data_IF_393797127052
#
_entry.id   IF_393797127052
#
_cell.length_a   1.000
_cell.length_b   1.000
_cell.length_c   1.000
_cell.angle_alpha   90.00
_cell.angle_beta   90.00
_cell.angle_gamma   90.00
#
_symmetry.space_group_name_H-M   'P 1'
#
loop_
_entity.id
_entity.type
_entity.pdbx_description
1 polymer ?
#
# COMPACT_ATOMS: atom_id res chain seq x y z
N UNK A 1 31.95 -27.37 7.31
CA UNK A 1 31.93 -27.09 5.56
C UNK A 1 30.50 -26.17 5.44
N UNK A 2 29.32 -25.53 5.63
CA UNK A 2 27.85 -25.59 5.41
C UNK A 2 27.95 -24.76 4.61
N UNK A 3 27.38 -25.62 3.35
CA UNK A 3 27.50 -24.88 2.07
C UNK A 3 25.71 -24.27 1.80
N UNK A 4 25.30 -22.91 1.87
CA UNK A 4 23.89 -22.37 1.65
C UNK A 4 23.82 -22.27 0.51
N UNK A 5 23.02 -23.47 -0.31
CA UNK A 5 23.04 -23.48 -1.75
C UNK A 5 21.47 -22.76 -1.60
N UNK A 6 21.76 -21.64 -2.78
CA UNK A 6 20.12 -20.93 -3.26
C UNK A 6 18.92 -21.70 -3.16
N UNK A 7 18.23 -21.33 -2.25
CA UNK A 7 16.82 -22.20 -2.34
C UNK A 7 16.26 -22.22 -3.39
N UNK A 8 16.00 -23.11 -4.45
CA UNK A 8 15.83 -22.94 -6.15
C UNK A 8 14.69 -22.10 -6.56
N UNK A 9 14.15 -22.04 -5.38
CA UNK A 9 12.58 -21.04 -5.46
C UNK A 9 13.19 -19.58 -5.76
N UNK A 10 14.05 -19.12 -5.00
CA UNK A 10 14.74 -17.55 -5.30
C UNK A 10 15.19 -17.42 -6.83
N UNK A 11 16.19 -17.93 -7.08
CA UNK A 11 17.25 -18.22 -8.53
C UNK A 11 16.18 -18.40 -9.86
N UNK A 12 14.86 -18.71 -9.88
CA UNK A 12 13.94 -17.99 -10.44
C UNK A 12 12.64 -17.32 -10.49
N UNK A 13 13.03 -16.03 -9.87
CA UNK A 13 12.45 -15.03 -9.36
C UNK A 13 13.23 -13.70 -10.28
N UNK A 14 12.06 -13.04 -10.79
CA UNK A 14 12.69 -11.70 -11.31
C UNK A 14 13.08 -11.04 -10.01
N UNK A 15 13.66 -9.46 -10.58
CA UNK A 15 14.23 -8.85 -9.18
C UNK A 15 13.18 -8.44 -8.88
N UNK A 16 12.10 -7.71 -9.46
CA UNK A 16 11.19 -7.43 -8.66
C UNK A 16 10.32 -8.78 -7.64
N UNK A 17 10.31 -9.56 -7.90
CA UNK A 17 9.70 -10.74 -6.98
C UNK A 17 10.68 -10.77 -6.00
N UNK A 18 12.19 -10.86 -6.14
CA UNK A 18 13.43 -11.17 -5.08
C UNK A 18 13.30 -9.78 -3.94
N UNK A 19 12.73 -8.56 -4.65
CA UNK A 19 12.28 -7.59 -3.70
C UNK A 19 11.39 -7.79 -2.97
N UNK A 20 10.43 -7.78 -3.45
CA UNK A 20 9.32 -8.53 -3.05
C UNK A 20 9.29 -9.32 -1.89
N UNK A 21 9.78 -10.27 -1.72
CA UNK A 21 10.18 -11.50 -1.18
C UNK A 21 11.00 -10.96 0.22
N UNK A 22 12.01 -10.09 -0.22
CA UNK A 22 12.67 -9.80 0.91
C UNK A 22 12.52 -8.57 1.73
N UNK A 23 11.28 -7.33 1.15
CA UNK A 23 10.52 -6.73 1.73
C UNK A 23 9.51 -7.30 2.87
N UNK A 24 8.98 -8.14 2.05
CA UNK A 24 7.49 -8.67 3.05
C UNK A 24 8.50 -9.31 3.83
N UNK A 25 9.61 -9.91 3.71
CA UNK A 25 10.29 -10.97 4.87
C UNK A 25 10.60 -9.93 5.74
N UNK A 26 11.43 -8.92 5.82
CA UNK A 26 11.96 -7.94 6.48
C UNK A 26 10.46 -7.40 7.36
N UNK A 27 9.71 -6.46 6.72
CA UNK A 27 8.70 -6.20 7.63
C UNK A 27 7.90 -6.88 8.32
N UNK A 28 7.82 -8.25 7.74
CA UNK A 28 6.82 -9.54 8.71
C UNK A 28 7.22 -9.45 9.65
N UNK A 29 8.45 -9.61 9.61
CA UNK A 29 10.21 -10.16 11.06
C UNK A 29 10.27 -8.34 11.54
N UNK A 30 9.42 -7.40 12.03
CA UNK A 30 9.35 -6.34 12.77
C UNK A 30 10.79 -5.28 12.40
N UNK A 31 11.42 -5.60 10.92
CA UNK A 31 12.61 -5.02 10.36
C UNK A 31 12.24 -3.48 9.61
N UNK A 32 12.66 -2.76 9.56
CA UNK A 32 12.86 -1.84 8.81
C UNK A 32 13.63 -1.79 7.53
N UNK A 33 12.77 -1.10 6.72
CA UNK A 33 13.42 -1.19 5.56
C UNK A 33 13.61 -0.19 4.49
N UNK A 34 14.64 0.04 3.95
CA UNK A 34 15.11 1.01 3.27
C UNK A 34 15.38 0.45 1.89
N UNK A 35 14.57 1.48 0.85
CA UNK A 35 14.71 0.86 -0.62
C UNK A 35 14.58 2.93 -1.17
N UNK A 36 15.27 2.38 -2.26
CA UNK A 36 14.91 3.41 -3.56
C UNK A 36 13.44 3.46 -4.40
N UNK A 37 12.46 4.24 -4.22
CA UNK A 37 11.30 4.32 -4.79
C UNK A 37 11.22 4.65 -5.91
N UNK A 38 11.06 3.65 -7.13
CA UNK A 38 10.81 4.50 -8.79
C UNK A 38 9.90 4.27 -9.12
N UNK A 39 9.60 4.89 -10.45
CA UNK A 39 8.43 5.28 -11.02
C UNK A 39 7.51 6.60 -10.78
N UNK A 40 6.48 7.35 -11.42
CA UNK A 40 6.27 8.62 -10.98
C UNK A 40 4.95 8.95 -10.48
N UNK A 41 4.19 7.52 -10.15
CA UNK A 41 2.85 7.61 -9.64
C UNK A 41 2.96 8.52 -8.10
N UNK A 42 4.14 8.85 -7.46
CA UNK A 42 3.95 9.49 -5.99
C UNK A 42 4.23 10.70 -6.13
N UNK A 43 4.72 11.17 -7.11
CA UNK A 43 5.43 12.44 -7.50
C UNK A 43 4.07 13.76 -6.99
N UNK A 44 4.25 14.76 -6.82
CA UNK A 44 5.39 14.81 -5.99
C UNK A 44 6.23 14.82 -4.80
N UNK A 45 5.49 13.76 -4.06
CA UNK A 45 5.19 14.09 -2.76
C UNK A 45 7.18 12.65 -3.00
N UNK A 46 7.19 11.78 -3.44
CA UNK A 46 8.01 10.47 -3.51
C UNK A 46 9.00 10.76 -4.84
N UNK A 47 10.33 11.35 -5.25
CA UNK A 47 10.15 11.63 -6.66
C UNK A 47 11.01 10.75 -6.99
N UNK A 48 11.25 10.11 -8.58
CA UNK A 48 12.04 8.94 -8.86
C UNK A 48 13.31 8.73 -8.27
N UNK A 49 14.06 7.78 -8.15
CA UNK A 49 14.78 7.75 -7.40
C UNK A 49 15.41 7.31 -5.64
N UNK A 50 14.06 8.41 -4.95
CA UNK A 50 14.22 9.09 -3.91
C UNK A 50 14.37 7.85 -2.73
N UNK A 51 15.16 7.42 -1.89
CA UNK A 51 15.33 7.17 -0.78
C UNK A 51 14.45 6.97 0.24
N UNK A 52 13.42 5.56 0.47
CA UNK A 52 12.46 5.63 1.06
C UNK A 52 12.38 4.71 2.21
N UNK A 53 11.85 5.07 3.55
CA UNK A 53 12.20 4.28 4.86
C UNK A 53 10.91 3.89 5.07
N UNK A 54 10.32 2.69 5.65
CA UNK A 54 9.51 2.11 5.52
C UNK A 54 9.23 1.08 6.73
N UNK A 55 8.71 1.43 7.77
CA UNK A 55 8.30 0.71 8.96
C UNK A 55 7.23 -0.65 8.83
N UNK A 56 7.31 -1.61 9.86
CA UNK A 56 6.21 -2.29 9.63
C UNK A 56 5.30 -1.78 9.93
N UNK A 57 3.73 -1.86 9.91
CA UNK A 57 2.65 -1.60 10.19
C UNK A 57 1.39 -2.39 10.53
N UNK A 58 0.73 -2.04 12.01
CA UNK A 58 -0.65 -2.86 11.54
C UNK A 58 -1.86 -2.53 11.16
N UNK A 59 -2.62 -2.97 10.38
CA UNK A 59 -3.43 -2.60 9.35
C UNK A 59 -4.44 -1.74 10.01
N UNK A 60 -4.85 -2.10 10.97
CA UNK A 60 -5.32 -1.22 12.06
C UNK A 60 -5.06 0.30 12.52
N UNK A 61 -4.21 0.63 12.29
CA UNK A 61 -3.42 1.52 12.71
C UNK A 61 -3.42 2.46 11.11
N UNK A 62 -3.61 1.93 10.20
CA UNK A 62 -3.38 2.92 8.71
C UNK A 62 -4.86 3.70 9.02
N UNK A 63 -4.39 4.59 8.22
CA UNK A 63 -5.25 6.20 8.35
C UNK A 63 -5.16 6.51 6.92
N UNK A 64 -6.12 7.05 6.64
CA UNK A 64 -6.38 7.83 5.49
C UNK A 64 -5.13 9.21 5.04
N UNK A 65 -5.02 9.14 4.23
CA UNK A 65 -3.34 9.96 3.91
C UNK A 65 -1.78 9.65 4.33
N UNK A 66 -2.11 8.40 5.00
CA UNK A 66 -0.78 7.60 4.81
C UNK A 66 -0.22 6.92 3.46
N UNK A 67 1.15 6.98 3.52
CA UNK A 67 1.61 5.99 2.13
C UNK A 67 2.08 4.43 2.89
N UNK A 68 1.25 3.57 2.07
CA UNK A 68 1.60 2.05 2.82
C UNK A 68 2.32 1.41 1.08
N UNK A 69 3.47 0.68 1.77
CA UNK A 69 3.96 -0.32 1.01
C UNK A 69 3.02 -1.22 0.99
N UNK A 70 2.57 -2.28 -0.52
CA UNK A 70 1.77 -2.90 0.09
C UNK A 70 2.05 -4.53 -1.43
N UNK A 71 1.87 -5.42 -1.39
CA UNK A 71 2.15 -6.53 -2.77
C UNK A 71 1.07 -6.55 -3.35
N UNK A 72 1.32 -6.77 -4.69
CA UNK A 72 0.74 -6.82 -6.08
C UNK A 72 1.01 -7.10 -7.21
N UNK A 73 0.86 -8.39 -7.79
CA UNK A 73 1.10 -9.29 -9.33
C UNK A 73 2.56 -9.49 -8.77
N UNK A 74 3.01 -10.26 -7.42
CA UNK A 74 4.92 -10.09 -7.33
C UNK A 74 5.71 -8.86 -7.63
N UNK A 75 5.05 -8.24 -7.31
CA UNK A 75 6.05 -6.12 -6.85
C UNK A 75 5.65 -5.70 -5.91
N UNK A 76 5.94 -4.90 -5.12
CA UNK A 76 5.78 -3.94 -3.96
C UNK A 76 5.45 -2.24 -4.98
N UNK A 77 4.45 -1.94 -4.44
CA UNK A 77 3.77 -0.59 -4.75
C UNK A 77 3.72 0.26 -3.31
N UNK A 78 4.24 1.52 -3.35
CA UNK A 78 3.96 2.59 -2.61
C UNK A 78 2.61 3.22 -2.91
N UNK A 79 1.93 3.46 -2.57
CA UNK A 79 0.36 4.42 -3.31
C UNK A 79 -0.03 5.08 -1.31
N UNK A 80 -0.71 6.14 -1.73
CA UNK A 80 -1.54 6.82 -0.84
C UNK A 80 -2.70 6.04 -0.42
N UNK A 81 -2.70 5.94 1.04
CA UNK A 81 -4.19 6.06 1.38
C UNK A 81 -5.51 6.63 0.96
N UNK A 82 -6.23 7.05 0.31
CA UNK A 82 -7.14 8.19 0.46
C UNK A 82 -8.54 7.51 0.75
N UNK A 83 -9.05 6.37 0.74
CA UNK A 83 -10.40 5.95 1.79
C UNK A 83 -9.94 4.69 2.58
N UNK A 84 -10.76 4.33 3.95
CA UNK A 84 -10.85 3.44 4.51
C UNK A 84 -12.17 2.86 4.26
N UNK A 85 -12.08 1.19 3.80
CA UNK A 85 -13.13 0.76 3.64
C UNK A 85 -13.60 -0.25 4.78
N UNK A 86 -15.02 0.44 5.54
CA UNK A 86 -15.19 -0.99 7.29
C UNK A 86 -16.49 -1.64 6.91
N UNK A 87 -16.44 -2.95 7.52
CA UNK A 87 -17.82 -3.90 7.59
C UNK A 87 -18.35 -4.12 9.20
N UNK A 88 -19.12 -3.39 9.34
CA UNK A 88 -19.44 -4.07 10.90
C UNK A 88 -18.37 -3.19 12.16
N UNK A 89 -17.94 -2.14 11.60
CA UNK A 89 -17.21 -1.49 12.17
C UNK A 89 -15.70 -1.54 12.09
N UNK A 90 -15.41 -3.20 11.60
CA UNK A 90 -14.36 -3.79 11.13
C UNK A 90 -13.21 -2.56 9.61
N UNK A 91 -12.36 -2.75 10.12
CA UNK A 91 -11.14 -2.71 9.07
C UNK A 91 -11.19 -3.70 7.80
N UNK A 92 -11.92 -3.57 6.49
CA UNK A 92 -11.63 -4.65 5.76
C UNK A 92 -10.91 -4.62 4.41
N UNK A 93 -10.53 -3.18 4.47
CA UNK A 93 -10.17 -2.92 3.20
C UNK A 93 -9.53 -1.43 2.50
N UNK A 94 -8.30 -1.12 2.03
CA UNK A 94 -8.41 0.08 1.55
C UNK A 94 -8.51 0.27 0.20
N UNK A 95 -8.41 1.92 0.00
CA UNK A 95 -8.32 1.92 -1.33
C UNK A 95 -7.12 3.12 -1.37
N UNK A 96 -6.29 2.80 -2.15
CA UNK A 96 -5.06 3.97 -2.55
C UNK A 96 -5.11 4.47 -4.07
N UNK A 97 -4.28 5.16 -4.26
CA UNK A 97 -3.80 5.55 -5.24
C UNK A 97 -2.43 6.77 -5.24
N UNK A 98 -1.83 6.33 -6.25
CA UNK A 98 -0.74 7.33 -6.19
C UNK A 98 -1.06 9.09 -6.63
N UNK A 99 0.25 9.76 -6.17
CA UNK A 99 -0.37 11.18 -5.93
C UNK A 99 -0.94 11.92 -7.45
N UNK A 100 0.01 11.34 -8.37
CA UNK A 100 0.57 11.95 -9.53
C UNK A 100 -1.02 11.48 -10.57
N UNK A 101 -1.80 10.04 -9.90
CA UNK A 101 -2.48 9.31 -10.77
C UNK A 101 -4.05 9.97 -10.48
N UNK A 102 -4.87 10.15 -11.55
CA UNK A 102 -6.16 10.78 -11.56
C UNK A 102 -6.92 9.51 -10.80
N UNK A 103 -6.84 7.79 -11.01
CA UNK A 103 -7.36 7.18 -10.79
C UNK A 103 -7.35 6.02 -9.61
N UNK A 104 -7.98 5.96 -8.48
CA UNK A 104 -7.68 4.54 -7.77
C UNK A 104 -7.43 3.74 -8.64
N UNK A 105 -6.66 2.72 -7.65
CA UNK A 105 -6.37 1.64 -7.73
C UNK A 105 -7.50 0.92 -6.84
N UNK A 106 -7.43 -0.43 -7.36
CA UNK A 106 -7.67 -1.56 -7.07
C UNK A 106 -8.03 -2.05 -5.54
N UNK A 107 -9.40 -1.75 -4.95
CA UNK A 107 -9.50 -2.43 -3.19
C UNK A 107 -7.71 -3.22 -2.85
N UNK A 108 -7.23 -2.99 -2.19
CA UNK A 108 -5.82 -3.15 -1.45
C UNK A 108 -6.28 -4.13 0.13
N UNK A 109 -6.58 -5.24 0.10
CA UNK A 109 -6.50 -6.61 1.10
C UNK A 109 -5.49 -5.86 2.24
N UNK A 110 -6.36 -6.38 3.32
CA UNK A 110 -5.41 -5.82 5.01
C UNK A 110 -4.02 -6.84 4.52
N UNK A 111 -3.99 -8.32 4.06
CA UNK A 111 -3.24 -9.12 4.58
C UNK A 111 -2.17 -8.57 2.87
N UNK A 112 -1.98 -7.60 2.04
CA UNK A 112 -1.58 -7.21 1.17
C UNK A 112 -0.40 -6.38 1.55
N UNK A 113 -0.95 -5.09 2.67
CA UNK A 113 -0.43 -4.34 3.16
C UNK A 113 1.35 -4.87 4.10
N UNK A 114 2.14 -4.47 3.91
CA UNK A 114 3.42 -4.54 4.53
C UNK A 114 4.03 -3.84 5.10
N UNK A 115 3.95 -2.51 4.91
CA UNK A 115 4.21 -1.48 5.64
C UNK A 115 3.76 0.18 5.57
N UNK A 116 4.21 0.80 6.17
CA UNK A 116 4.05 2.22 6.60
C UNK A 116 5.32 3.27 5.75
N UNK A 117 5.40 3.93 5.00
CA UNK A 117 6.46 4.47 4.36
C UNK A 117 6.62 6.02 5.53
N UNK A 118 7.69 6.19 6.91
CA UNK A 118 7.74 6.81 7.34
C UNK A 118 8.35 8.33 7.02
N UNK A 119 9.54 7.73 6.34
CA UNK A 119 10.46 9.15 5.70
C UNK A 119 10.92 8.72 4.28
N UNK A 120 11.22 10.43 3.74
CA UNK A 120 11.74 10.10 2.09
C UNK A 120 12.86 10.81 2.19
N UNK A 121 14.13 10.27 2.03
CA UNK A 121 15.46 11.30 1.62
C UNK A 121 15.96 11.49 2.98
N UNK A 122 15.50 10.60 4.17
CA UNK A 122 15.86 11.02 5.50
C UNK A 122 14.83 12.22 6.08
N UNK A 123 13.84 12.58 5.41
CA UNK A 123 12.81 13.14 5.91
C UNK A 123 11.35 12.88 6.60
N UNK A 124 11.33 12.82 7.51
CA UNK A 124 10.19 12.39 8.16
C UNK A 124 9.12 12.58 7.89
N UNK A 125 7.88 12.20 7.17
CA UNK A 125 6.76 11.94 6.61
C UNK A 125 5.88 11.96 8.01
N UNK A 126 5.41 13.38 8.24
CA UNK A 126 4.11 13.88 9.08
C UNK A 126 3.06 13.01 8.57
N UNK A 127 1.95 12.88 9.03
CA UNK A 127 0.73 12.64 8.42
C UNK A 127 0.37 13.77 7.69
N UNK A 128 0.64 14.16 6.25
CA UNK A 128 0.48 15.10 5.17
C UNK A 128 -0.78 15.15 4.84
N UNK A 129 -1.71 15.97 5.34
CA UNK A 129 -3.07 16.12 4.89
C UNK A 129 -2.83 17.13 3.83
N UNK A 130 -2.57 16.38 2.49
CA UNK A 130 -2.56 16.91 1.17
C UNK A 130 -4.24 17.92 1.35
N UNK A 131 -3.94 19.09 1.07
CA UNK A 131 -5.13 20.13 1.84
C UNK A 131 -5.15 19.87 -0.43
N UNK A 132 -6.56 19.58 -0.19
CA UNK A 132 -6.80 19.64 -1.78
C UNK A 132 -6.40 21.11 -2.78
N UNK A 133 -5.32 20.85 -3.59
CA UNK A 133 -5.44 22.08 -4.14
C UNK A 133 -6.73 22.34 -5.32
N UNK A 134 -7.39 22.92 -4.63
CA UNK A 134 -8.80 23.00 -5.70
C UNK A 134 -8.71 23.21 -7.14
N UNK A 135 -8.19 22.11 -7.82
CA UNK A 135 -8.66 22.47 -9.33
C UNK A 135 -9.59 21.61 -9.76
N UNK A 136 -10.90 22.67 -9.60
CA UNK A 136 -12.54 22.21 -10.30
C UNK A 136 -12.14 21.18 -11.22
N UNK A 137 -12.61 20.60 -11.10
CA UNK A 137 -13.18 19.52 -11.98
C UNK A 137 -13.69 18.57 -11.54
N UNK A 138 -15.24 18.87 -12.49
CA UNK A 138 -16.34 18.12 -12.32
C UNK A 138 -16.20 17.20 -13.35
N UNK A 139 -17.52 16.10 -12.65
CA UNK A 139 -17.31 14.35 -13.32
C UNK A 139 -16.17 13.02 -13.24
N UNK A 140 -16.28 12.29 -12.74
CA UNK A 140 -17.72 11.22 -12.44
C UNK A 140 -17.61 10.15 -11.57
N UNK A 141 -18.78 10.89 -10.67
CA UNK A 141 -18.78 9.47 -9.74
C UNK A 141 -20.05 9.16 -10.31
N UNK A 142 -19.38 7.51 -10.87
CA UNK A 142 -20.80 6.38 -10.76
C UNK A 142 -20.42 5.22 -11.04
N UNK A 143 -20.72 4.16 -10.45
CA UNK A 143 -21.03 2.98 -10.55
C UNK A 143 -19.90 1.71 -10.09
N UNK A 144 -19.26 1.79 -8.92
CA UNK A 144 -19.00 0.65 -8.21
C UNK A 144 -19.19 0.04 -6.84
N UNK A 145 -20.19 1.08 -6.46
CA UNK A 145 -20.33 1.10 -4.65
C UNK A 145 -21.40 0.39 -4.54
N UNK A 146 -22.89 -0.04 -5.12
CA UNK A 146 -23.70 -0.87 -4.82
C UNK A 146 -24.25 -1.85 -5.40
N UNK A 147 -23.59 -2.51 -5.41
CA UNK A 147 -24.11 -3.93 -5.57
C UNK A 147 -23.06 -5.30 -4.81
N UNK A 148 -23.16 -5.16 -3.60
CA UNK A 148 -22.77 -6.42 -2.71
C UNK A 148 -22.77 -6.20 -0.97
N UNK A 149 -24.13 -4.83 -0.52
CA UNK A 149 -24.39 -5.27 0.59
C UNK A 149 -25.64 -5.57 0.33
N UNK A 150 -25.86 -7.03 0.63
CA UNK A 150 -27.37 -7.53 0.59
C UNK A 150 -27.49 -8.05 1.79
N UNK A 151 -28.12 -7.22 2.75
CA UNK A 151 -28.32 -7.95 4.63
C UNK A 151 -29.29 -8.08 3.92
N UNK A 152 -30.09 -9.39 4.99
CA UNK A 152 -30.96 -10.20 5.91
C UNK A 152 -31.19 -11.48 5.29
N UNK A 153 -31.85 -12.43 6.06
CA UNK A 153 -32.61 -12.31 7.55
C UNK A 153 -32.18 -13.73 8.18
N UNK A 154 -32.16 -13.57 9.68
CA UNK A 154 -32.17 -14.31 10.84
C UNK A 154 -33.30 -15.46 10.21
N UNK A 155 -33.08 -16.49 10.42
CA UNK A 155 -33.93 -17.81 10.97
C UNK A 155 -33.35 -18.47 11.97
N UNK A 156 -33.81 -18.27 13.57
CA UNK A 156 -33.55 -19.44 14.42
C UNK A 156 -34.96 -20.15 14.21
N UNK A 157 -34.59 -21.79 14.65
CA UNK A 157 -35.24 -22.32 15.38
C UNK A 157 -34.21 -23.90 14.70
#
# INVERSE_FOLDING_TARGET
>A
MIHVLPSTRVALMSDRQRLAHLCTACLQNGLDVQMRAFGQSMQPSIRDGALIRVQPVTPVQVRCGDIILYCREGGVIAHRVVALTRQGGQLVGLTTRGDASFTCDAPVQLHQVLGKVVAVEGQAIEHVRIKPRLRFVFKRWSAWCLRRCGLGVDHTL
#
